data_IF_345669836854
#
_entry.id   IF_345669836854
#
_cell.length_a   1.000
_cell.length_b   1.000
_cell.length_c   1.000
_cell.angle_alpha   90.00
_cell.angle_beta   90.00
_cell.angle_gamma   90.00
#
_symmetry.space_group_name_H-M   'P 1'
#
loop_
_entity.id
_entity.type
_entity.pdbx_description
1 polymer ?
#
# COMPACT_ATOMS: atom_id res chain seq x y z
N UNK A 1 28.33 -24.71 -56.28
CA UNK A 1 27.26 -25.75 -55.55
C UNK A 1 27.89 -25.23 -54.30
N UNK A 2 28.47 -23.87 -54.07
CA UNK A 2 28.99 -23.37 -52.52
C UNK A 2 28.42 -22.02 -52.13
N UNK A 3 27.03 -21.37 -52.69
CA UNK A 3 26.39 -19.98 -52.21
C UNK A 3 25.85 -20.53 -50.93
N UNK A 4 25.39 -21.42 -50.47
CA UNK A 4 24.72 -22.08 -49.53
C UNK A 4 24.57 -22.40 -47.70
N UNK A 5 26.19 -22.33 -47.84
CA UNK A 5 26.91 -22.57 -46.57
C UNK A 5 27.35 -20.74 -46.19
N UNK A 6 27.54 -20.26 -46.30
CA UNK A 6 27.99 -18.66 -45.57
C UNK A 6 26.64 -18.16 -45.29
N UNK A 7 25.40 -18.44 -46.40
CA UNK A 7 24.01 -17.85 -45.71
C UNK A 7 23.23 -18.23 -44.69
N UNK A 8 23.89 -19.51 -44.32
CA UNK A 8 23.16 -19.73 -42.89
C UNK A 8 24.75 -19.64 -41.25
N UNK A 9 25.71 -18.84 -41.87
CA UNK A 9 26.39 -18.42 -40.11
C UNK A 9 26.07 -17.01 -40.01
N UNK A 10 25.53 -16.45 -41.30
CA UNK A 10 25.47 -14.83 -40.81
C UNK A 10 24.12 -14.91 -40.59
N UNK A 11 22.99 -16.10 -40.60
CA UNK A 11 21.91 -15.88 -40.25
C UNK A 11 21.99 -16.13 -38.89
N UNK A 12 23.06 -16.80 -37.96
CA UNK A 12 23.30 -17.40 -36.66
C UNK A 12 23.83 -16.18 -36.06
N UNK A 13 24.70 -15.73 -36.47
CA UNK A 13 25.43 -14.33 -36.11
C UNK A 13 24.05 -13.53 -35.62
N UNK A 14 23.74 -12.72 -36.87
CA UNK A 14 22.20 -11.90 -36.64
C UNK A 14 21.43 -12.33 -35.45
N UNK A 15 20.59 -14.19 -34.78
CA UNK A 15 20.38 -14.14 -34.22
C UNK A 15 20.75 -14.17 -32.79
N UNK A 16 22.07 -14.60 -32.36
CA UNK A 16 23.01 -14.26 -31.28
C UNK A 16 22.98 -12.81 -31.05
N UNK A 17 22.81 -11.71 -31.40
CA UNK A 17 23.31 -10.42 -31.47
C UNK A 17 21.72 -9.89 -31.17
N UNK A 18 20.28 -10.33 -31.68
CA UNK A 18 19.26 -10.05 -31.02
C UNK A 18 18.53 -10.58 -30.17
N UNK A 19 19.21 -11.98 -29.80
CA UNK A 19 18.85 -12.40 -28.31
C UNK A 19 19.87 -12.33 -27.20
N UNK A 20 20.81 -11.35 -27.60
CA UNK A 20 22.26 -10.49 -26.52
C UNK A 20 21.54 -9.08 -26.28
N UNK A 21 20.72 -8.61 -27.10
CA UNK A 21 20.35 -7.36 -27.25
C UNK A 21 18.92 -7.39 -26.14
N UNK A 22 18.27 -8.43 -26.90
CA UNK A 22 16.86 -8.66 -25.74
C UNK A 22 17.14 -8.83 -24.38
N UNK A 23 18.03 -9.71 -24.34
CA UNK A 23 18.77 -10.07 -22.64
C UNK A 23 18.41 -9.18 -21.84
N UNK A 24 20.10 -8.31 -22.77
CA UNK A 24 20.46 -6.73 -22.26
C UNK A 24 19.26 -5.57 -21.57
N UNK A 25 18.41 -6.03 -22.15
CA UNK A 25 17.21 -5.38 -22.05
C UNK A 25 16.35 -5.71 -21.03
N UNK A 26 16.25 -6.90 -21.13
CA UNK A 26 15.74 -7.14 -20.01
C UNK A 26 16.24 -6.95 -18.41
N UNK A 27 17.66 -7.54 -18.23
CA UNK A 27 18.16 -7.33 -17.41
C UNK A 27 17.94 -5.62 -16.74
N UNK A 28 18.16 -4.61 -17.51
CA UNK A 28 18.20 -3.00 -17.34
C UNK A 28 16.82 -2.43 -16.85
N UNK A 29 16.24 -3.51 -17.68
CA UNK A 29 14.68 -3.38 -16.96
C UNK A 29 13.92 -3.83 -15.30
N UNK A 30 14.77 -4.60 -15.36
CA UNK A 30 15.03 -5.57 -14.12
C UNK A 30 15.37 -4.37 -13.11
N UNK A 31 16.42 -4.48 -13.74
CA UNK A 31 17.65 -3.51 -12.40
C UNK A 31 16.39 -2.01 -12.33
N UNK A 32 16.10 -1.53 -13.29
CA UNK A 32 15.28 -0.10 -13.45
C UNK A 32 14.14 -0.10 -11.95
N UNK A 33 13.16 -1.64 -12.38
CA UNK A 33 12.00 -2.00 -11.55
C UNK A 33 12.84 -2.24 -10.01
N UNK A 34 13.94 -2.96 -9.98
CA UNK A 34 14.34 -2.97 -8.13
C UNK A 34 15.04 -2.02 -7.56
N UNK A 35 15.35 -0.89 -8.23
CA UNK A 35 15.61 0.32 -7.72
C UNK A 35 14.35 1.25 -7.81
N UNK A 36 13.53 1.34 -9.03
CA UNK A 36 12.44 2.10 -8.06
C UNK A 36 11.79 1.10 -7.10
N UNK A 37 11.50 0.08 -6.89
CA UNK A 37 11.13 -0.35 -5.49
C UNK A 37 11.97 -0.37 -4.03
N UNK A 38 13.42 0.04 -4.31
CA UNK A 38 14.33 0.17 -3.09
C UNK A 38 13.64 2.15 -3.12
N UNK A 39 13.33 2.81 -4.25
CA UNK A 39 13.18 4.19 -3.42
C UNK A 39 11.89 4.18 -3.37
N UNK A 40 11.12 3.86 -3.41
CA UNK A 40 9.68 3.61 -3.00
C UNK A 40 9.69 3.27 -1.13
N UNK A 41 10.98 1.99 -1.16
CA UNK A 41 11.20 1.82 0.20
C UNK A 41 11.75 2.28 1.20
N UNK A 42 12.71 3.02 0.55
CA UNK A 42 13.35 4.35 1.03
C UNK A 42 12.53 5.67 1.22
N UNK A 43 11.63 5.55 1.14
CA UNK A 43 10.69 6.66 1.27
C UNK A 43 9.72 6.68 2.29
N UNK A 44 9.29 4.98 3.07
CA UNK A 44 8.38 4.89 3.94
C UNK A 44 9.27 5.39 4.99
N UNK A 45 9.01 6.60 5.27
CA UNK A 45 9.73 6.67 6.76
C UNK A 45 8.58 5.91 7.67
N UNK A 46 9.70 4.81 8.40
CA UNK A 46 8.46 4.19 9.52
C UNK A 46 8.97 4.38 10.90
N UNK A 47 8.16 5.24 11.54
CA UNK A 47 8.08 5.79 13.11
C UNK A 47 7.28 5.65 13.83
N UNK A 48 7.56 4.64 15.05
CA UNK A 48 7.16 4.02 16.05
C UNK A 48 6.10 5.18 16.77
N UNK A 49 6.65 6.29 17.05
CA UNK A 49 6.00 7.44 17.53
C UNK A 49 4.83 7.64 17.10
N UNK A 50 4.57 7.41 15.33
CA UNK A 50 3.07 7.51 15.21
C UNK A 50 2.41 6.77 15.07
N UNK A 51 2.49 5.44 16.03
CA UNK A 51 1.30 4.47 16.63
C UNK A 51 0.11 5.26 16.95
N UNK A 52 0.10 6.02 17.90
CA UNK A 52 -0.83 6.42 18.65
C UNK A 52 -1.67 7.49 17.98
N UNK A 53 -1.08 8.05 16.60
CA UNK A 53 -2.02 9.00 15.80
C UNK A 53 -2.43 7.90 15.26
N UNK A 54 -2.14 7.17 14.45
CA UNK A 54 -2.75 6.27 13.41
C UNK A 54 -3.62 4.91 14.35
N UNK A 55 -3.21 4.74 15.29
CA UNK A 55 -3.95 3.51 16.00
C UNK A 55 -5.34 4.98 16.05
N UNK A 56 -5.69 6.05 16.52
CA UNK A 56 -6.68 6.95 16.84
C UNK A 56 -7.63 7.19 15.65
N UNK A 57 -6.38 6.99 14.55
CA UNK A 57 -7.18 7.53 12.90
C UNK A 57 -7.96 6.56 12.52
N UNK A 58 -7.42 4.90 13.16
CA UNK A 58 -8.14 3.73 12.21
C UNK A 58 -9.46 4.07 13.37
N UNK A 59 -9.26 4.34 14.88
CA UNK A 59 -10.53 3.96 15.04
C UNK A 59 -12.01 5.09 14.73
N UNK A 60 -11.11 5.89 14.44
CA UNK A 60 -12.49 6.80 13.89
C UNK A 60 -12.78 6.51 12.60
N UNK A 61 -12.07 6.10 11.24
CA UNK A 61 -12.75 5.83 10.37
C UNK A 61 -13.42 4.23 10.79
N UNK A 62 -12.96 3.29 11.94
CA UNK A 62 -13.99 2.07 12.08
C UNK A 62 -15.68 2.80 12.85
N UNK A 63 -15.62 4.08 12.88
CA UNK A 63 -16.54 4.37 13.57
C UNK A 63 -17.21 3.82 14.81
N UNK A 64 -15.62 3.46 15.37
CA UNK A 64 -16.04 2.77 16.83
C UNK A 64 -16.21 3.44 17.92
N UNK A 65 -16.18 2.98 19.06
CA UNK A 65 -16.83 3.55 20.41
C UNK A 65 -15.24 2.52 20.80
N UNK A 66 -14.30 3.78 21.50
CA UNK A 66 -12.83 2.91 21.88
C UNK A 66 -12.80 1.56 22.53
N UNK A 67 -13.89 1.72 23.50
CA UNK A 67 -13.98 0.33 23.98
C UNK A 67 -14.40 -0.88 23.53
N UNK A 68 -15.07 -0.76 22.21
CA UNK A 68 -15.69 -1.66 21.12
C UNK A 68 -13.91 -1.89 19.94
N UNK A 69 -13.79 -1.05 19.39
CA UNK A 69 -12.67 -0.83 18.84
C UNK A 69 -11.01 -1.83 19.34
N UNK A 70 -11.29 -1.76 20.76
CA UNK A 70 -10.11 -2.25 21.23
C UNK A 70 -10.46 -3.84 21.53
N UNK A 71 -11.90 -3.88 22.07
CA UNK A 71 -12.15 -5.72 21.69
C UNK A 71 -12.40 -5.91 21.04
N UNK A 72 -12.45 -5.11 19.42
CA UNK A 72 -12.83 -5.92 18.15
C UNK A 72 -11.47 -6.16 17.47
N UNK A 73 -10.49 -5.95 17.65
CA UNK A 73 -9.41 -6.23 16.93
C UNK A 73 -8.70 -8.16 17.05
N UNK A 74 -9.44 -8.90 16.17
CA UNK A 74 -9.55 -10.21 16.59
C UNK A 74 -8.81 -10.80 16.81
N UNK A 75 -7.40 -10.49 18.18
CA UNK A 75 -6.65 -11.55 18.53
C UNK A 75 -6.89 -12.06 19.84
N UNK A 76 -8.09 -12.46 20.19
CA UNK A 76 -8.99 -12.77 21.35
C UNK A 76 -8.72 -12.14 22.34
N UNK A 77 -9.16 -12.59 24.00
CA UNK A 77 -9.61 -11.56 24.63
C UNK A 77 -8.47 -11.09 25.53
N UNK A 78 -7.26 -11.16 24.92
CA UNK A 78 -6.26 -10.45 25.37
C UNK A 78 -5.34 -8.68 24.38
N UNK A 79 -6.69 -8.75 23.16
CA UNK A 79 -6.30 -7.30 22.84
C UNK A 79 -7.02 -5.98 24.11
N UNK A 80 -6.24 -5.16 24.28
CA UNK A 80 -5.81 -4.46 25.42
C UNK A 80 -6.84 -3.93 25.79
N UNK A 81 -7.13 -3.64 27.40
CA UNK A 81 -7.89 -3.28 28.27
C UNK A 81 -8.69 -2.19 27.46
N UNK A 82 -9.55 -1.49 27.80
CA UNK A 82 -10.14 -0.02 27.53
C UNK A 82 -9.05 1.49 27.83
N UNK A 83 -7.95 0.97 29.34
CA UNK A 83 -7.38 1.80 30.11
C UNK A 83 -5.94 1.89 28.73
N UNK A 84 -5.59 0.76 28.71
CA UNK A 84 -4.57 0.71 27.62
C UNK A 84 -4.18 1.29 26.59
N UNK A 85 -5.59 1.10 25.61
CA UNK A 85 -6.02 1.22 24.50
C UNK A 85 -6.05 3.16 24.55
N UNK A 86 -6.68 3.87 25.85
CA UNK A 86 -6.81 4.53 25.46
C UNK A 86 -5.19 5.39 25.92
N UNK A 87 -4.41 4.67 26.81
CA UNK A 87 -2.90 5.10 27.53
C UNK A 87 -2.12 5.00 25.98
N UNK A 88 -2.48 4.67 25.05
CA UNK A 88 -1.81 4.08 23.57
C UNK A 88 -2.28 5.11 22.97
N UNK A 89 -3.53 5.33 22.88
CA UNK A 89 -4.15 6.69 22.00
C UNK A 89 -3.59 7.92 22.21
N UNK A 90 -3.28 8.46 23.48
CA UNK A 90 -2.92 9.44 24.44
C UNK A 90 -1.36 9.59 24.30
N UNK A 91 -0.20 8.67 23.44
CA UNK A 91 0.67 8.59 23.45
C UNK A 91 1.45 8.13 25.18
N UNK A 92 0.93 7.68 26.02
CA UNK A 92 1.66 7.33 27.31
C UNK A 92 1.91 6.02 26.99
N UNK A 93 1.47 5.45 26.08
CA UNK A 93 1.95 3.90 26.18
C UNK A 93 2.31 3.65 24.71
N UNK A 94 3.14 2.87 24.40
CA UNK A 94 3.76 2.07 22.88
C UNK A 94 3.04 1.39 22.94
N UNK A 95 2.33 0.91 21.26
CA UNK A 95 2.09 -0.34 20.61
C UNK A 95 3.47 -0.96 20.60
N UNK A 96 3.84 -2.30 21.09
CA UNK A 96 4.77 -3.42 20.69
C UNK A 96 5.02 -3.81 18.75
N UNK A 97 5.52 -3.84 18.51
CA UNK A 97 5.74 -4.47 17.03
C UNK A 97 4.47 -4.95 16.96
N UNK A 98 5.09 -6.40 17.68
CA UNK A 98 3.98 -7.70 17.83
C UNK A 98 2.29 -7.04 18.04
N UNK A 99 2.48 -6.19 18.48
CA UNK A 99 0.85 -5.81 18.65
C UNK A 99 0.22 -4.62 17.59
N UNK A 100 1.17 -4.02 16.74
CA UNK A 100 1.19 -3.42 15.91
C UNK A 100 0.88 -4.09 14.37
N UNK A 101 1.42 -5.25 14.44
CA UNK A 101 1.33 -6.26 12.80
C UNK A 101 -0.04 -6.85 13.42
N UNK A 102 -0.15 -7.22 14.71
CA UNK A 102 -1.74 -7.74 14.48
C UNK A 102 -3.09 -6.86 14.66
N UNK A 103 -2.79 -5.84 14.75
CA UNK A 103 -3.74 -4.99 14.51
C UNK A 103 -3.50 -4.14 13.45
N UNK A 104 -2.19 -4.25 12.13
CA UNK A 104 -2.82 -4.30 10.97
C UNK A 104 -3.25 -5.48 9.65
N UNK A 105 -3.01 -6.29 10.52
CA UNK A 105 -3.66 -8.04 10.10
C UNK A 105 -5.16 -7.71 9.76
N UNK A 106 -5.33 -7.57 11.84
CA UNK A 106 -6.99 -7.03 11.92
C UNK A 106 -7.71 -6.62 10.99
N UNK A 107 -7.47 -5.52 10.52
CA UNK A 107 -8.05 -4.61 9.82
C UNK A 107 -7.76 -4.66 8.41
N UNK A 108 -6.73 -5.52 7.59
CA UNK A 108 -6.50 -6.03 6.61
C UNK A 108 -5.86 -4.52 6.11
N UNK A 109 -4.76 -4.54 6.50
CA UNK A 109 -3.67 -2.91 6.65
C UNK A 109 -2.32 -3.38 6.10
N UNK A 110 -1.78 -2.94 5.06
CA UNK A 110 -0.09 -2.87 4.53
C UNK A 110 0.62 -3.36 5.73
N UNK A 111 1.88 -3.57 5.79
CA UNK A 111 2.49 -4.09 6.88
C UNK A 111 3.51 -2.38 7.31
N UNK A 112 3.53 -2.04 8.38
CA UNK A 112 4.14 -1.14 9.04
C UNK A 112 3.19 0.28 8.79
N UNK A 113 1.63 0.10 8.23
CA UNK A 113 1.07 0.84 8.26
C UNK A 113 0.63 1.92 9.45
N UNK A 114 0.90 1.37 10.37
CA UNK A 114 0.56 1.78 11.76
C UNK A 114 2.36 3.10 11.75
N UNK A 115 3.32 3.04 11.73
CA UNK A 115 4.88 3.67 11.78
C UNK A 115 4.60 4.61 10.43
N UNK A 116 3.66 4.43 9.85
CA UNK A 116 3.83 5.95 8.47
C UNK A 116 3.32 6.66 8.83
N UNK A 117 3.80 7.91 7.89
CA UNK A 117 3.39 9.48 8.58
C UNK A 117 1.48 9.06 7.69
N UNK A 118 0.96 8.78 8.36
CA UNK A 118 -0.52 8.98 7.64
C UNK A 118 -1.93 9.95 7.82
N UNK A 119 -0.43 11.59 8.39
CA UNK A 119 -1.14 12.91 8.80
C UNK A 119 -2.36 13.35 7.92
N UNK A 120 -2.58 12.95 6.02
CA UNK A 120 -3.08 12.75 5.22
C UNK A 120 -4.36 12.16 5.41
N UNK A 121 -4.06 10.77 6.09
CA UNK A 121 -5.70 9.78 6.46
C UNK A 121 -6.36 10.60 7.41
N UNK A 122 -5.95 11.21 8.30
CA UNK A 122 -6.60 12.04 9.18
C UNK A 122 -7.62 13.15 8.94
N UNK A 123 -7.17 13.60 7.55
CA UNK A 123 -8.15 14.86 6.65
C UNK A 123 -8.99 14.26 5.60
N UNK A 124 -8.99 12.66 5.54
CA UNK A 124 -9.99 11.98 4.91
C UNK A 124 -11.40 11.97 5.80
N UNK A 125 -12.62 12.09 4.70
CA UNK A 125 -13.82 11.88 5.38
C UNK A 125 -14.16 10.84 4.99
N UNK A 126 -15.48 10.00 5.43
CA UNK A 126 -16.05 8.89 5.29
C UNK A 126 -16.26 8.27 4.11
N UNK A 127 -16.33 9.40 3.15
CA UNK A 127 -16.43 8.90 2.08
C UNK A 127 -15.54 8.67 1.20
N UNK A 128 -13.99 9.50 1.36
CA UNK A 128 -12.89 9.27 0.71
C UNK A 128 -12.81 7.77 1.45
N UNK A 129 -12.51 7.61 2.64
CA UNK A 129 -12.34 6.33 3.21
C UNK A 129 -12.98 5.07 2.48
N UNK A 130 -14.07 5.42 2.45
CA UNK A 130 -14.80 3.96 1.62
C UNK A 130 -14.84 4.01 0.04
N UNK A 131 -14.04 5.21 -0.69
CA UNK A 131 -13.77 4.77 -1.44
C UNK A 131 -12.76 4.23 -1.68
N UNK A 132 -11.63 4.34 -0.94
CA UNK A 132 -10.29 3.78 -0.50
C UNK A 132 -10.82 1.90 -0.64
N UNK A 133 -11.71 1.65 0.23
CA UNK A 133 -11.96 0.33 1.00
C UNK A 133 -12.32 -0.50 -0.46
N UNK A 134 -13.57 0.35 -1.32
CA UNK A 134 -13.82 -0.30 -2.77
C UNK A 134 -12.57 -0.18 -3.40
N UNK A 135 -11.52 -0.22 -4.09
CA UNK A 135 -10.26 0.02 -4.54
C UNK A 135 -9.71 -0.53 -3.83
N UNK A 136 -9.47 -1.28 -3.14
CA UNK A 136 -8.67 -2.35 -2.21
C UNK A 136 -9.20 -3.88 -2.73
N UNK A 137 -11.04 -3.50 -2.29
CA UNK A 137 -11.16 -5.02 -2.91
C UNK A 137 -12.09 -5.33 -3.85
N UNK A 138 -11.46 -4.34 -5.14
CA UNK A 138 -11.82 -4.26 -6.48
C UNK A 138 -11.10 -5.16 -7.31
N UNK A 139 -11.20 -5.72 -8.37
CA UNK A 139 -10.75 -6.38 -8.96
C UNK A 139 -9.62 -5.49 -9.62
N UNK A 140 -8.23 -5.85 -10.53
CA UNK A 140 -7.42 -5.03 -10.75
C UNK A 140 -8.06 -4.06 -12.48
N UNK A 141 -9.02 -5.19 -12.71
CA UNK A 141 -9.73 -4.06 -14.60
C UNK A 141 -10.74 -3.27 -14.03
N UNK A 142 -11.64 -3.51 -12.46
CA UNK A 142 -12.48 -2.58 -12.12
C UNK A 142 -11.68 -1.42 -11.48
N UNK A 143 -10.29 -1.22 -10.79
CA UNK A 143 -9.68 -0.20 -10.15
C UNK A 143 -9.86 1.27 -10.96
N UNK A 144 -9.31 1.66 -12.42
CA UNK A 144 -9.22 2.58 -13.10
C UNK A 144 -10.62 3.35 -12.91
N UNK A 145 -11.82 2.01 -13.56
CA UNK A 145 -13.18 3.05 -13.20
C UNK A 145 -13.51 3.46 -11.49
N UNK A 146 -13.34 3.40 -10.99
CA UNK A 146 -14.12 3.63 -9.64
C UNK A 146 -13.04 5.01 -9.24
N UNK A 147 -11.93 4.77 -10.00
CA UNK A 147 -11.14 6.38 -9.59
C UNK A 147 -11.92 7.38 -10.57
N UNK A 148 -11.99 6.78 -11.79
CA UNK A 148 -12.97 8.28 -12.91
C UNK A 148 -13.87 8.37 -12.13
N UNK A 149 -14.80 7.20 -11.30
CA UNK A 149 -15.88 8.11 -11.19
C UNK A 149 -16.08 8.82 -9.57
N UNK A 150 -14.54 8.46 -8.92
CA UNK A 150 -14.62 9.70 -7.62
C UNK A 150 -14.12 10.62 -7.85
N UNK A 151 -13.08 10.87 -9.57
CA UNK A 151 -12.82 12.17 -9.98
C UNK A 151 -14.55 13.02 -9.90
N UNK A 152 -15.31 11.84 -10.76
CA UNK A 152 -16.16 12.95 -11.13
C UNK A 152 -17.23 13.49 -10.30
N UNK A 153 -16.87 12.67 -9.34
CA UNK A 153 -18.16 13.12 -7.82
C UNK A 153 -17.32 14.29 -7.29
N UNK A 154 -16.03 14.56 -7.44
CA UNK A 154 -14.78 15.32 -6.29
C UNK A 154 -15.30 16.85 -6.84
N UNK A 155 -15.23 16.55 -8.58
CA UNK A 155 -15.40 17.58 -9.05
C UNK A 155 -16.16 18.41 -9.29
N UNK A 156 -17.88 17.80 -9.26
CA UNK A 156 -19.07 18.42 -9.36
C UNK A 156 -19.29 19.35 -8.15
N UNK A 157 -18.66 18.90 -6.94
CA UNK A 157 -18.55 20.11 -5.81
C UNK A 157 -18.22 21.81 -6.47
N UNK A 158 -17.60 21.76 -6.98
CA UNK A 158 -16.45 22.80 -7.66
C UNK A 158 -18.06 24.16 -8.54
N UNK A 159 -18.87 23.08 -8.93
CA UNK A 159 -19.86 24.29 -9.53
C UNK A 159 -21.47 24.49 -9.64
N UNK A 160 -21.38 24.84 -8.36
CA UNK A 160 -22.55 25.23 -7.28
C UNK A 160 -22.23 26.21 -6.75
N UNK A 161 -21.63 27.54 -7.24
CA UNK A 161 -22.06 29.07 -6.76
C UNK A 161 -22.02 29.51 -8.06
#
# INVERSE_FOLDING_TARGET
MEQQCETQQDNDAAVKDKYGAARKRWEESKQSILQGMRDIAGTINLDKTRRPENLRLLRTHANKHQRDFCSFSSLGPSAFSSSQCSNIERGKAILTDIQARQIELSHDLPVGWLDRDNSVGLRLTNDEWRVIQLLRKAPQEARPAIIVIAELLAGRDHCQT
#
